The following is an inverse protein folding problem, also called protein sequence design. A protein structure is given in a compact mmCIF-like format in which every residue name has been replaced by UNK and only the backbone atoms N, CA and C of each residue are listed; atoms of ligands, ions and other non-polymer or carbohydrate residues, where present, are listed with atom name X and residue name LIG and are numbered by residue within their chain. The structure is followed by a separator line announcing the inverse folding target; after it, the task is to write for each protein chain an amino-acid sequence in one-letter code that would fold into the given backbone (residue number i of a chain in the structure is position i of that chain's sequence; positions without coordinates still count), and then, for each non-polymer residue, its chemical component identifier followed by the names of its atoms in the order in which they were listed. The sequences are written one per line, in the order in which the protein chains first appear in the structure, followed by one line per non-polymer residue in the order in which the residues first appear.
data_IF_814575031211
#
_entry.id   IF_814575031211
#
_cell.length_a   1.000
_cell.length_b   1.000
_cell.length_c   1.000
_cell.angle_alpha   90.00
_cell.angle_beta   90.00
_cell.angle_gamma   90.00
#
_symmetry.space_group_name_H-M   'P 1'
#
loop_
_entity.id
_entity.type
_entity.pdbx_description
1 polymer ?
#
# COMPACT_ATOMS: atom_id res chain seq x y z
N UNK A 1 -21.76 24.17 0.10
CA UNK A 1 -22.05 23.08 -0.84
C UNK A 1 -20.90 21.77 -0.61
N UNK A 2 -20.81 21.16 -0.15
CA UNK A 2 -19.87 19.73 0.17
C UNK A 2 -19.68 19.06 -1.04
N UNK A 3 -18.57 19.57 -1.89
CA UNK A 3 -17.77 19.04 -2.67
C UNK A 3 -17.72 17.07 -2.11
N UNK A 4 -18.50 16.33 -3.11
CA UNK A 4 -18.56 15.28 -2.92
C UNK A 4 -17.01 14.95 -3.18
N UNK A 5 -16.46 13.75 -2.69
CA UNK A 5 -14.72 13.83 -2.66
C UNK A 5 -14.74 12.91 -4.28
N UNK A 6 -14.27 13.13 -4.99
CA UNK A 6 -14.21 12.59 -6.24
C UNK A 6 -13.51 10.88 -6.03
N UNK A 7 -13.55 10.48 -6.51
CA UNK A 7 -13.04 8.55 -6.48
C UNK A 7 -11.62 8.43 -6.43
N UNK A 8 -10.71 9.67 -6.84
CA UNK A 8 -9.43 9.58 -6.91
C UNK A 8 -9.20 9.56 -5.10
N UNK A 9 -9.63 10.87 -5.02
CA UNK A 9 -9.64 11.30 -3.45
C UNK A 9 -9.96 10.01 -2.08
N UNK A 10 -11.23 9.24 -2.31
CA UNK A 10 -10.97 8.16 -2.00
C UNK A 10 -10.10 6.73 -2.21
N UNK A 11 -9.65 6.69 -3.21
CA UNK A 11 -8.58 6.08 -3.56
C UNK A 11 -7.08 6.12 -2.88
N UNK A 12 -6.93 7.24 -3.04
CA UNK A 12 -5.44 8.28 -2.44
C UNK A 12 -5.83 7.57 -0.87
N UNK A 13 -6.68 8.06 -0.19
CA UNK A 13 -7.16 8.27 1.15
C UNK A 13 -7.00 6.43 1.93
N UNK A 14 -7.71 5.65 0.89
CA UNK A 14 -7.44 4.11 0.67
C UNK A 14 -6.05 3.60 0.69
N UNK A 15 -5.26 4.09 -0.56
CA UNK A 15 -3.98 4.02 -0.57
C UNK A 15 -3.20 4.18 0.54
N UNK A 16 -3.36 5.24 1.10
CA UNK A 16 -2.60 5.64 2.67
C UNK A 16 -2.58 5.07 3.70
N UNK A 17 -4.39 4.29 4.04
CA UNK A 17 -4.75 3.40 5.12
C UNK A 17 -4.17 2.36 4.57
N UNK A 18 -3.94 1.76 3.61
CA UNK A 18 -3.19 0.39 3.36
C UNK A 18 -1.92 0.42 3.96
N UNK A 19 -1.18 1.63 3.19
CA UNK A 19 0.43 2.09 3.46
C UNK A 19 0.82 2.01 4.99
N UNK A 20 -0.33 2.82 5.99
CA UNK A 20 0.26 3.63 7.17
C UNK A 20 -0.27 1.90 8.42
N UNK A 21 -1.63 1.19 7.62
CA UNK A 21 -1.38 -0.14 8.49
C UNK A 21 -0.62 -0.97 8.44
N UNK A 22 -0.49 -1.19 7.20
CA UNK A 22 0.04 -2.34 6.56
C UNK A 22 1.76 -2.07 7.28
N UNK A 23 2.36 -1.14 7.20
CA UNK A 23 3.64 -0.45 7.96
C UNK A 23 3.43 -0.84 9.84
N UNK A 24 2.28 -0.19 9.95
CA UNK A 24 1.94 -0.78 11.48
C UNK A 24 2.16 -2.14 12.06
N UNK A 25 1.33 -2.95 11.14
CA UNK A 25 1.25 -4.39 11.33
C UNK A 25 2.61 -4.98 10.68
N UNK A 26 3.28 -4.50 10.45
CA UNK A 26 4.43 -5.42 9.54
C UNK A 26 5.93 -4.89 10.84
N UNK A 27 6.04 -3.55 11.01
CA UNK A 27 6.57 -3.34 11.95
C UNK A 27 6.19 -3.56 13.58
N UNK A 28 4.98 -4.19 13.81
CA UNK A 28 4.78 -3.84 15.36
C UNK A 28 4.60 -5.72 14.66
N UNK A 29 4.77 -6.71 14.78
CA UNK A 29 4.92 -8.06 14.41
C UNK A 29 6.23 -8.28 14.13
N UNK A 30 6.75 -7.71 13.29
CA UNK A 30 8.28 -7.78 13.33
C UNK A 30 9.56 -8.02 14.55
N UNK A 31 8.66 -6.68 15.67
CA UNK A 31 9.41 -6.45 16.57
C UNK A 31 9.11 -7.03 17.70
N UNK A 32 7.61 -7.37 17.67
CA UNK A 32 7.39 -8.43 18.41
C UNK A 32 7.71 -9.93 18.53
N UNK A 33 8.18 -10.33 17.23
CA UNK A 33 8.72 -11.44 16.79
C UNK A 33 10.50 -11.46 17.12
N UNK A 34 10.86 -10.19 17.66
CA UNK A 34 12.60 -10.07 17.68
C UNK A 34 12.58 -10.10 18.94
N UNK A 35 11.67 -10.07 19.91
CA UNK A 35 11.63 -9.37 21.37
C UNK A 35 10.68 -10.39 22.00
N UNK A 36 10.40 -11.55 21.11
CA UNK A 36 9.14 -12.66 22.37
C UNK A 36 10.77 -13.25 22.61
N UNK A 37 10.26 -13.53 24.30
CA UNK A 37 11.00 -14.17 25.24
C UNK A 37 10.70 -16.72 24.49
N UNK A 38 12.48 -16.39 23.84
CA UNK A 38 12.68 -17.90 23.46
C UNK A 38 12.44 -19.00 24.62
N UNK A 39 11.59 -20.26 24.32
CA UNK A 39 11.53 -21.29 25.36
C UNK A 39 12.61 -22.11 24.74
N UNK A 40 13.28 -22.99 25.58
CA UNK A 40 14.25 -23.76 25.17
C UNK A 40 13.65 -25.05 23.51
N UNK A 41 13.82 -25.15 22.81
CA UNK A 41 13.93 -26.06 21.88
C UNK A 41 12.75 -25.61 20.46
N UNK A 42 13.01 -24.27 19.96
CA UNK A 42 12.17 -23.51 18.89
C UNK A 42 12.38 -24.06 17.96
N UNK A 43 10.96 -24.41 17.14
CA UNK A 43 10.76 -24.29 15.56
C UNK A 43 9.57 -23.90 15.42
N UNK A 44 8.68 -22.58 15.62
CA UNK A 44 7.97 -21.76 15.40
C UNK A 44 6.69 -22.28 16.42
N UNK A 45 6.52 -21.76 17.57
CA UNK A 45 5.36 -21.81 18.64
C UNK A 45 4.53 -21.41 18.03
N UNK A 46 3.01 -21.00 18.62
CA UNK A 46 1.61 -20.84 17.72
C UNK A 46 1.74 -19.31 18.27
N UNK A 47 2.42 -18.36 18.75
CA UNK A 47 2.69 -16.85 18.74
C UNK A 47 3.72 -16.34 17.38
N UNK A 48 4.60 -17.33 17.23
CA UNK A 48 5.96 -16.88 16.34
C UNK A 48 4.89 -16.96 14.95
N UNK A 49 3.77 -18.29 14.99
CA UNK A 49 3.14 -18.55 13.67
C UNK A 49 2.12 -16.99 13.72
N UNK A 50 2.04 -16.55 14.34
CA UNK A 50 0.80 -15.45 14.38
C UNK A 50 1.29 -14.40 13.42
N UNK A 51 2.28 -13.94 14.48
CA UNK A 51 3.10 -12.93 14.19
C UNK A 51 3.89 -13.20 12.84
N UNK A 52 4.66 -14.57 12.31
CA UNK A 52 4.40 -14.35 10.89
C UNK A 52 3.12 -13.84 9.64
N UNK A 53 2.56 -14.63 9.97
CA UNK A 53 0.99 -14.00 9.75
C UNK A 53 0.78 -12.91 9.05
N UNK A 54 0.83 -12.30 10.55
CA UNK A 54 0.98 -10.79 10.89
C UNK A 54 1.78 -9.70 9.71
N UNK A 55 2.78 -10.47 10.30
CA UNK A 55 3.43 -9.66 9.45
C UNK A 55 3.46 -10.14 7.73
N UNK A 56 3.44 -10.61 6.92
CA UNK A 56 2.63 -11.07 5.76
C UNK A 56 1.25 -10.38 5.43
N UNK A 57 0.54 -10.10 6.20
CA UNK A 57 -0.13 -9.65 5.99
C UNK A 57 0.09 -7.88 6.04
N UNK A 58 0.95 -7.32 6.97
CA UNK A 58 1.30 -5.67 6.59
C UNK A 58 2.18 -5.96 5.56
N UNK A 59 2.91 -6.61 5.00
CA UNK A 59 3.67 -6.38 3.56
C UNK A 59 2.58 -6.56 2.55
N UNK A 60 1.70 -7.03 2.57
CA UNK A 60 0.98 -6.84 1.47
C UNK A 60 0.36 -6.23 1.40
N UNK A 61 -0.44 -5.27 2.51
CA UNK A 61 -1.33 -4.29 2.43
C UNK A 61 -0.21 -3.11 2.68
N UNK A 62 1.22 -2.74 2.63
CA UNK A 62 1.86 -2.05 1.81
C UNK A 62 2.12 -2.53 0.49
N UNK A 63 2.42 -3.26 0.21
CA UNK A 63 2.31 -3.78 -1.80
C UNK A 63 1.09 -3.07 -2.45
N UNK A 64 0.05 -3.65 -1.84
CA UNK A 64 -1.25 -3.02 -2.45
C UNK A 64 -1.80 -1.56 -2.04
N UNK A 65 -0.93 -0.90 -0.92
CA UNK A 65 -1.01 0.31 -1.14
C UNK A 65 -0.23 1.41 -1.74
N UNK A 66 1.18 1.00 -2.34
CA UNK A 66 1.72 1.37 -3.38
C UNK A 66 1.22 1.08 -4.91
N UNK A 67 0.54 -0.27 -5.20
CA UNK A 67 -0.12 -0.09 -6.27
C UNK A 67 -1.15 0.24 -6.48
N UNK A 68 -1.88 0.82 -5.69
CA UNK A 68 -3.06 1.96 -6.05
C UNK A 68 -2.31 3.12 -6.06
N UNK A 69 -1.60 3.61 -5.66
CA UNK A 69 -0.85 5.19 -5.89
C UNK A 69 -0.56 5.01 -6.98
N UNK A 70 0.53 4.29 -7.35
CA UNK A 70 0.81 3.58 -8.50
C UNK A 70 -0.26 4.06 -10.06
N UNK A 71 -1.31 3.30 -9.83
CA UNK A 71 -2.56 3.28 -10.76
C UNK A 71 -3.06 4.75 -10.46
N UNK A 72 -3.32 5.70 -9.34
CA UNK A 72 -3.74 7.05 -9.06
C UNK A 72 -2.44 7.71 -9.99
N UNK A 73 -1.42 7.88 -9.64
CA UNK A 73 -0.31 8.73 -10.65
C UNK A 73 -0.32 8.06 -11.62
N UNK A 74 -0.52 7.00 -11.86
CA UNK A 74 -0.08 6.39 -13.69
C UNK A 74 -1.37 7.01 -14.46
N UNK A 75 -2.75 7.24 -13.82
CA UNK A 75 -3.89 7.74 -14.71
C UNK A 75 -3.82 9.63 -14.79
N UNK A 76 -3.17 9.82 -13.83
CA UNK A 76 -3.21 11.41 -13.58
C UNK A 76 -1.85 11.72 -14.47
N UNK A 77 -0.90 10.96 -15.05
CA UNK A 77 -0.26 11.09 -16.31
C UNK A 77 -0.87 11.07 -17.63
N UNK A 78 -1.85 10.65 -17.96
CA UNK A 78 -2.31 9.90 -19.11
C UNK A 78 -3.66 12.20 -19.80
N UNK A 79 -2.59 12.75 -19.30
CA UNK A 79 -3.05 14.00 -20.23
C UNK A 79 -2.78 14.01 -22.15
N UNK A 80 -3.50 13.66 -22.93
CA UNK A 80 -3.62 13.10 -24.39
C UNK A 80 -2.47 14.28 -24.77
N UNK A 81 -1.62 14.07 -25.32
CA UNK A 81 -0.47 14.44 -25.89
C UNK A 81 -1.01 15.64 -27.12
N UNK A 82 -0.50 17.03 -26.76
CA UNK A 82 -1.27 17.88 -27.57
C UNK A 82 -0.98 17.68 -29.11
N UNK A 83 -2.40 16.89 -29.44
CA UNK A 83 -2.49 16.83 -31.10
C UNK A 83 -1.96 17.91 -32.07
N UNK A 84 -0.36 18.30 -31.91
CA UNK A 84 -0.27 19.27 -33.16
C UNK A 84 -0.36 18.62 -34.51
N UNK A 85 -1.74 18.94 -34.81
CA UNK A 85 -2.03 19.08 -36.04
C UNK A 85 -1.41 20.21 -36.81
N UNK A 86 -0.30 19.87 -37.55
CA UNK A 86 0.35 20.53 -39.04
C UNK A 86 -0.60 21.55 -39.48
N UNK A 87 -0.59 22.78 -39.66
CA UNK A 87 -0.93 23.71 -40.74
C UNK A 87 -1.16 23.07 -41.86
N UNK A 88 -2.59 22.79 -42.28
CA UNK A 88 -2.18 22.12 -44.11
C UNK A 88 -1.79 23.27 -44.73
N UNK A 89 -0.71 23.40 -45.88
CA UNK A 89 -0.33 24.20 -46.89
C UNK A 89 -0.99 24.18 -47.92
N UNK A 90 -1.82 25.15 -47.89
CA UNK A 90 -2.16 25.98 -49.01
C UNK A 90 -1.65 25.59 -50.53
#
# INVERSE_FOLDING_TARGET
MGQRPTLEIKLAELANRFRFVGLGLAFLAGITFLFSPREAGWPFDPLSDFLAATFAVGCTLLVCGQLVVRKLVGFGSMEPPPVTIPPFKD
#
